data_IF_729701691584
#
_entry.id   IF_729701691584
#
_cell.length_a   1.000
_cell.length_b   1.000
_cell.length_c   1.000
_cell.angle_alpha   90.00
_cell.angle_beta   90.00
_cell.angle_gamma   90.00
#
_symmetry.space_group_name_H-M   'P 1'
#
loop_
_entity.id
_entity.type
_entity.pdbx_description
1 polymer ?
#
# COMPACT_ATOMS: atom_id res chain seq x y z
N UNK A 1 -14.25 25.89 24.35
CA UNK A 1 -13.77 27.17 25.17
C UNK A 1 -14.28 28.31 24.35
N UNK A 2 -15.73 29.03 24.70
CA UNK A 2 -15.66 30.17 24.05
C UNK A 2 -14.86 31.50 24.38
N UNK A 3 -14.84 32.23 23.44
CA UNK A 3 -13.93 33.80 23.57
C UNK A 3 -14.14 34.52 25.23
N UNK A 4 -15.14 35.07 24.85
CA UNK A 4 -15.65 35.55 26.27
C UNK A 4 -15.28 34.89 27.72
N UNK A 5 -15.18 33.35 27.71
CA UNK A 5 -14.46 32.84 28.72
C UNK A 5 -13.04 32.94 28.79
N UNK A 6 -12.09 32.79 27.62
CA UNK A 6 -11.19 33.44 27.47
C UNK A 6 -10.81 34.61 27.99
N UNK A 7 -11.26 35.56 27.78
CA UNK A 7 -11.54 36.97 28.22
C UNK A 7 -11.40 37.24 29.53
N UNK A 8 -12.47 36.68 30.06
CA UNK A 8 -13.02 36.52 31.59
C UNK A 8 -11.89 36.11 32.35
N UNK A 9 -11.42 34.94 32.34
CA UNK A 9 -10.42 34.24 32.66
C UNK A 9 -9.23 35.10 33.29
N UNK A 10 -8.78 35.72 31.84
CA UNK A 10 -7.61 36.68 31.82
C UNK A 10 -7.58 37.96 32.84
N UNK A 11 -8.85 38.47 32.75
CA UNK A 11 -9.17 39.40 33.72
C UNK A 11 -9.07 39.08 35.35
N UNK A 12 -10.11 37.84 35.26
CA UNK A 12 -10.09 37.30 36.67
C UNK A 12 -8.61 37.12 37.41
N UNK A 13 -8.11 36.38 36.80
CA UNK A 13 -6.89 35.82 37.33
C UNK A 13 -5.14 36.37 37.21
N UNK A 14 -5.43 37.60 36.34
CA UNK A 14 -4.15 37.77 35.72
C UNK A 14 -4.44 40.01 35.96
N UNK A 15 -5.86 40.38 36.37
CA UNK A 15 -6.16 41.47 36.23
C UNK A 15 -6.20 42.00 35.18
N UNK A 16 -5.73 41.74 34.23
CA UNK A 16 -5.75 42.48 32.68
C UNK A 16 -6.56 42.34 31.45
N UNK A 17 -6.89 43.40 30.89
CA UNK A 17 -7.82 43.36 29.81
C UNK A 17 -7.38 43.01 28.60
N UNK A 18 -7.63 42.51 27.80
CA UNK A 18 -7.43 41.72 26.51
C UNK A 18 -8.55 41.78 25.14
N UNK A 19 -7.53 42.64 24.46
CA UNK A 19 -9.24 42.25 23.23
C UNK A 19 -9.54 41.17 22.30
N UNK A 20 -10.65 41.64 22.14
CA UNK A 20 -11.53 40.39 21.63
C UNK A 20 -10.49 39.94 20.34
N UNK A 21 -10.12 40.48 19.67
CA UNK A 21 -9.00 40.03 18.93
C UNK A 21 -7.91 39.21 19.53
N UNK A 22 -6.92 39.68 20.33
CA UNK A 22 -5.96 39.03 20.86
C UNK A 22 -5.98 38.06 21.30
N UNK A 23 -6.95 37.79 22.30
CA UNK A 23 -8.27 36.34 22.92
C UNK A 23 -8.39 35.43 22.04
N UNK A 24 -8.81 35.92 20.19
CA UNK A 24 -9.23 34.98 19.43
C UNK A 24 -8.04 34.52 18.59
N UNK A 25 -6.94 35.25 18.79
CA UNK A 25 -5.98 34.78 18.41
C UNK A 25 -4.64 33.83 18.90
N UNK A 26 -4.99 33.88 20.48
CA UNK A 26 -4.27 33.60 21.77
C UNK A 26 -4.97 32.09 21.33
N UNK A 27 -6.11 31.65 21.44
CA UNK A 27 -7.02 30.71 21.36
C UNK A 27 -6.79 29.71 19.98
N UNK A 28 -7.14 30.12 18.97
CA UNK A 28 -6.26 29.94 18.02
C UNK A 28 -5.48 29.40 17.72
N UNK A 29 -4.41 30.04 18.11
CA UNK A 29 -2.44 29.32 18.22
C UNK A 29 -3.02 28.28 19.00
N UNK A 30 -2.88 28.79 20.40
CA UNK A 30 -3.21 27.28 21.49
C UNK A 30 -3.97 25.81 20.83
N UNK A 31 -4.97 26.20 20.41
CA UNK A 31 -5.24 25.47 19.21
C UNK A 31 -4.67 24.32 18.08
N UNK A 32 -4.07 25.17 17.64
CA UNK A 32 -2.80 24.95 16.51
C UNK A 32 -1.94 23.88 17.16
N UNK A 33 -1.54 24.57 18.40
CA UNK A 33 -0.18 23.61 18.93
C UNK A 33 -1.06 22.17 19.77
N UNK A 34 -2.16 22.20 20.29
CA UNK A 34 -2.13 21.48 20.84
C UNK A 34 -3.28 20.02 19.54
N UNK A 35 -3.70 20.62 18.56
CA UNK A 35 -4.50 19.83 17.87
C UNK A 35 -3.92 19.91 16.49
N UNK A 36 -2.61 20.77 16.34
CA UNK A 36 -2.05 21.02 15.06
C UNK A 36 -1.50 19.57 14.17
N UNK A 37 -0.63 18.98 15.45
CA UNK A 37 -0.04 17.24 15.12
C UNK A 37 -1.74 16.21 14.81
N UNK A 38 -2.58 16.31 15.84
CA UNK A 38 -3.79 15.51 15.52
C UNK A 38 -4.27 15.75 14.06
N UNK A 39 -4.76 17.05 13.84
CA UNK A 39 -4.98 17.24 12.42
C UNK A 39 -4.26 16.41 10.83
N UNK A 40 -3.08 16.41 11.24
CA UNK A 40 -2.08 16.50 10.48
C UNK A 40 -1.78 15.01 10.28
N UNK A 41 -2.25 14.17 11.53
CA UNK A 41 -1.93 13.29 11.41
C UNK A 41 -3.23 12.05 10.98
N UNK A 42 -4.69 12.95 10.94
CA UNK A 42 -5.16 12.06 10.49
C UNK A 42 -5.77 12.75 9.44
N UNK A 43 -5.07 13.65 8.94
CA UNK A 43 -5.15 14.22 7.46
C UNK A 43 -4.36 12.86 6.91
N UNK A 44 -3.05 12.54 7.19
CA UNK A 44 -2.29 11.31 6.49
C UNK A 44 -3.70 9.82 5.94
N UNK A 45 -4.23 9.70 7.09
CA UNK A 45 -5.27 8.55 7.28
C UNK A 45 -6.22 8.74 6.36
N UNK A 46 -6.67 10.05 5.97
CA UNK A 46 -7.81 10.24 5.06
C UNK A 46 -7.69 10.29 3.74
N UNK A 47 -6.13 10.67 3.34
CA UNK A 47 -5.29 10.64 1.94
C UNK A 47 -4.97 9.48 1.91
N UNK A 48 -4.54 9.01 2.38
CA UNK A 48 -4.78 7.69 2.45
C UNK A 48 -5.98 6.37 1.91
N UNK A 49 -6.92 6.78 2.89
CA UNK A 49 -7.90 5.93 2.65
C UNK A 49 -8.79 6.68 1.06
N UNK A 50 -8.48 7.81 0.60
CA UNK A 50 -8.97 8.30 -0.31
C UNK A 50 -8.36 7.70 -1.50
N UNK A 51 -7.17 7.62 -1.28
CA UNK A 51 -5.86 7.05 -2.65
C UNK A 51 -6.78 5.87 -2.88
N UNK A 52 -6.79 4.90 -2.04
CA UNK A 52 -7.27 3.49 -1.84
C UNK A 52 -8.69 3.37 -2.66
N UNK A 53 -9.92 4.43 -2.08
CA UNK A 53 -10.81 4.48 -3.08
C UNK A 53 -10.96 4.72 -4.56
N UNK A 54 -10.11 5.73 -4.73
CA UNK A 54 -10.06 6.19 -5.79
C UNK A 54 -9.19 5.47 -6.86
N UNK A 55 -7.93 4.92 -6.26
CA UNK A 55 -8.12 3.43 -7.28
C UNK A 55 -8.82 2.05 -6.86
N UNK A 56 -9.43 2.17 -6.38
CA UNK A 56 -10.14 0.71 -6.52
C UNK A 56 -11.52 1.38 -7.42
N UNK A 57 -12.18 2.84 -7.41
CA UNK A 57 -13.11 2.98 -8.29
C UNK A 57 -12.44 2.89 -9.90
N UNK A 58 -10.90 3.80 -9.98
CA UNK A 58 -10.31 3.40 -11.29
C UNK A 58 -10.30 1.59 -12.02
N UNK A 59 -9.72 0.92 -11.23
CA UNK A 59 -9.95 -0.90 -11.19
C UNK A 59 -11.26 -1.30 -11.74
N UNK A 60 -12.54 -0.90 -10.11
CA UNK A 60 -13.90 -0.87 -10.47
C UNK A 60 -14.04 -1.43 -12.63
N UNK A 61 -13.90 0.08 -13.02
CA UNK A 61 -13.91 -0.36 -14.40
C UNK A 61 -14.20 -1.68 -15.44
N UNK A 62 -12.73 -2.23 -14.39
CA UNK A 62 -12.91 -3.65 -15.79
C UNK A 62 -13.24 -4.60 -15.15
N UNK A 63 -14.49 -4.92 -14.29
CA UNK A 63 -15.62 -5.15 -13.86
C UNK A 63 -16.82 -5.05 -13.72
N UNK A 64 -17.68 -6.18 -14.00
CA UNK A 64 -18.84 -6.00 -14.70
C UNK A 64 -19.87 -6.26 -13.47
N UNK A 65 -20.38 -5.89 -12.75
CA UNK A 65 -21.46 -6.83 -11.71
C UNK A 65 -22.92 -7.32 -12.00
N UNK A 66 -23.48 -8.83 -11.71
CA UNK A 66 -23.82 -9.16 -12.27
C UNK A 66 -25.18 -9.43 -10.46
N UNK A 67 -26.93 -8.73 -10.46
CA UNK A 67 -27.48 -8.75 -9.55
C UNK A 67 -27.57 -10.64 -9.70
N UNK A 68 -27.90 -10.93 -8.03
CA UNK A 68 -27.84 -12.20 -8.10
C UNK A 68 -28.81 -12.01 -6.69
N UNK A 69 -29.87 -11.42 -6.35
CA UNK A 69 -30.95 -10.99 -5.51
C UNK A 69 -30.41 -10.41 -4.27
N UNK A 70 -31.52 -9.45 -3.90
CA UNK A 70 -31.37 -8.67 -2.48
C UNK A 70 -30.31 -7.54 -2.91
N UNK A 71 -29.50 -7.24 -1.81
CA UNK A 71 -28.00 -6.54 -1.88
C UNK A 71 -26.93 -7.73 -2.09
N UNK A 72 -26.97 -8.46 -2.69
CA UNK A 72 -25.74 -9.36 -3.40
C UNK A 72 -25.58 -9.53 -4.90
N UNK A 73 -24.17 -9.21 -5.20
CA UNK A 73 -24.06 -9.48 -6.73
C UNK A 73 -23.14 -10.17 -6.69
N UNK A 74 -22.49 -10.82 -8.45
CA UNK A 74 -21.64 -11.82 -8.34
C UNK A 74 -20.94 -10.19 -9.40
N UNK A 75 -19.68 -10.45 -9.31
CA UNK A 75 -18.60 -9.49 -10.21
C UNK A 75 -17.50 -10.07 -10.53
N UNK A 76 -17.64 -9.87 -12.08
CA UNK A 76 -16.99 -11.24 -12.70
C UNK A 76 -15.90 -9.87 -13.81
N UNK A 77 -14.99 -10.34 -14.19
CA UNK A 77 -13.92 -9.09 -15.52
C UNK A 77 -14.31 -9.16 -16.42
N UNK A 78 -14.47 -8.20 -17.04
CA UNK A 78 -15.10 -8.13 -18.50
C UNK A 78 -14.06 -8.38 -19.50
N UNK A 79 -13.14 -8.82 -19.26
CA UNK A 79 -12.50 -10.02 -20.05
C UNK A 79 -12.63 -11.12 -19.69
N UNK A 80 -13.89 -11.83 -20.79
CA UNK A 80 -14.33 -12.95 -20.68
C UNK A 80 -13.09 -14.16 -20.76
N UNK A 81 -12.16 -13.90 -21.12
CA UNK A 81 -11.01 -14.99 -20.97
C UNK A 81 -10.77 -15.21 -19.16
N UNK A 82 -10.67 -14.02 -18.28
CA UNK A 82 -10.70 -13.92 -17.04
C UNK A 82 -11.35 -14.47 -16.02
N UNK A 83 -11.45 -15.62 -15.95
CA UNK A 83 -12.61 -16.75 -15.32
C UNK A 83 -12.92 -16.30 -13.49
N UNK A 84 -11.99 -15.06 -13.08
CA UNK A 84 -12.26 -14.87 -11.48
C UNK A 84 -13.86 -14.05 -11.03
N UNK A 85 -14.41 -14.41 -10.40
CA UNK A 85 -15.81 -14.31 -9.96
C UNK A 85 -15.43 -13.99 -8.23
N UNK A 86 -16.37 -12.69 -7.92
CA UNK A 86 -16.26 -12.53 -6.25
C UNK A 86 -17.54 -12.09 -6.14
N UNK A 87 -18.09 -12.63 -5.06
CA UNK A 87 -19.32 -12.68 -4.36
C UNK A 87 -18.80 -11.29 -3.59
N UNK A 88 -20.45 -10.17 -3.69
CA UNK A 88 -20.73 -9.24 -2.88
C UNK A 88 -21.61 -9.39 -1.90
N UNK A 89 -21.53 -8.88 -0.94
CA UNK A 89 -23.22 -8.88 -0.07
C UNK A 89 -22.55 -7.26 0.33
N UNK A 90 -23.57 -5.89 0.02
CA UNK A 90 -23.55 -4.79 0.29
C UNK A 90 -24.08 -4.72 1.48
N UNK A 91 -25.09 -5.39 2.08
CA UNK A 91 -25.69 -5.00 3.23
C UNK A 91 -24.76 -5.83 4.67
N UNK A 92 -24.42 -6.58 4.64
CA UNK A 92 -23.42 -7.19 5.21
C UNK A 92 -21.73 -6.43 4.74
N UNK A 93 -21.83 -5.79 4.18
CA UNK A 93 -20.11 -5.28 3.85
C UNK A 93 -19.03 -6.04 3.83
N UNK A 94 -19.64 -6.86 2.95
CA UNK A 94 -18.52 -8.14 2.87
C UNK A 94 -18.59 -8.20 1.25
N UNK A 95 -17.12 -8.89 0.91
CA UNK A 95 -16.70 -9.49 -0.47
C UNK A 95 -15.96 -10.48 0.02
N UNK A 96 -15.96 -11.47 -1.23
CA UNK A 96 -15.05 -12.81 -1.25
C UNK A 96 -13.64 -12.50 -1.32
N UNK A 97 -12.75 -11.74 -1.65
CA UNK A 97 -11.90 -10.88 -1.87
C UNK A 97 -11.11 -10.57 -0.05
N UNK A 98 -12.27 -10.68 1.09
CA UNK A 98 -11.83 -10.83 2.49
C UNK A 98 -10.82 -8.89 2.58
N UNK A 99 -10.79 -8.40 1.48
CA UNK A 99 -10.73 -6.85 1.95
C UNK A 99 -11.25 -5.95 2.74
N UNK A 100 -12.90 -6.04 1.97
CA UNK A 100 -13.40 -5.29 2.78
C UNK A 100 -14.32 -6.00 4.28
N UNK A 101 -14.09 -7.01 4.39
CA UNK A 101 -14.59 -7.50 5.74
C UNK A 101 -13.19 -7.13 6.94
N UNK A 102 -12.06 -6.93 6.25
CA UNK A 102 -10.33 -7.11 7.04
C UNK A 102 -10.27 -5.24 7.11
N UNK A 103 -10.96 -4.17 6.04
CA UNK A 103 -9.84 -2.81 5.89
C UNK A 103 -12.05 -2.37 6.30
N UNK A 104 -12.79 -2.70 6.24
CA UNK A 104 -14.18 -2.09 6.38
C UNK A 104 -14.32 -0.67 5.24
N UNK A 105 -14.08 -0.97 4.49
CA UNK A 105 -14.02 -0.24 3.13
C UNK A 105 -14.06 -0.71 2.01
N UNK A 106 -15.18 -0.19 1.27
CA UNK A 106 -15.53 -1.05 0.04
C UNK A 106 -13.81 -1.15 -1.00
N UNK A 107 -13.62 -2.47 -1.36
CA UNK A 107 -12.76 -3.33 -2.48
C UNK A 107 -13.38 -2.75 -3.93
N UNK A 108 -12.59 -3.15 -5.03
CA UNK A 108 -12.57 -2.90 -6.29
C UNK A 108 -13.92 -3.59 -7.05
N UNK A 109 -14.27 -4.71 -6.01
CA UNK A 109 -15.68 -5.28 -7.13
C UNK A 109 -17.02 -4.53 -5.97
N UNK A 110 -16.42 -4.54 -4.70
CA UNK A 110 -17.38 -4.30 -4.14
C UNK A 110 -18.18 -2.44 -4.82
N UNK A 111 -17.38 -1.88 -5.01
CA UNK A 111 -17.03 -0.98 -5.63
C UNK A 111 -18.08 -0.51 -7.27
N UNK A 112 -17.46 -1.46 -7.75
CA UNK A 112 -18.54 -2.44 -9.28
C UNK A 112 -19.93 -2.84 -8.63
N UNK A 113 -20.54 -3.35 -7.68
CA UNK A 113 -21.75 -3.77 -7.16
C UNK A 113 -22.18 -2.67 -6.31
N UNK A 114 -21.83 -1.83 -6.22
CA UNK A 114 -22.20 -0.02 -5.79
C UNK A 114 -22.88 0.73 -6.50
N UNK A 115 -21.75 0.90 -7.87
CA UNK A 115 -22.57 1.70 -9.34
C UNK A 115 -23.83 0.95 -9.86
N UNK A 116 -23.37 -0.49 -9.64
CA UNK A 116 -24.76 -1.00 -9.97
C UNK A 116 -26.00 -0.59 -9.48
N UNK A 117 -25.58 -0.41 -8.31
CA UNK A 117 -27.08 -0.22 -7.40
C UNK A 117 -27.16 1.51 -7.01
N UNK A 118 -26.33 2.05 -8.34
CA UNK A 118 -26.27 3.46 -7.97
C UNK A 118 -26.15 4.31 -7.09
N UNK A 119 -25.13 3.46 -6.27
CA UNK A 119 -25.17 4.32 -4.66
C UNK A 119 -23.61 4.79 -4.93
N UNK A 120 -23.40 5.95 -3.64
CA UNK A 120 -21.86 6.43 -3.52
C UNK A 120 -21.30 5.11 -2.84
N UNK A 121 -20.05 4.93 -3.15
CA UNK A 121 -18.92 3.75 -2.39
C UNK A 121 -18.60 4.45 -1.08
N UNK A 122 -18.71 5.69 -1.18
CA UNK A 122 -18.04 6.74 0.15
C UNK A 122 -19.08 6.32 1.36
N UNK A 123 -20.38 6.43 1.16
CA UNK A 123 -21.81 5.87 2.11
C UNK A 123 -20.98 4.64 2.61
N UNK A 124 -20.20 3.34 1.75
CA UNK A 124 -20.18 2.08 2.61
C UNK A 124 -18.76 2.14 3.46
N UNK A 125 -18.05 2.86 3.43
CA UNK A 125 -17.10 2.99 4.33
C UNK A 125 -17.45 2.87 5.87
N UNK A 126 -16.59 2.83 6.46
CA UNK A 126 -16.71 2.99 8.19
C UNK A 126 -16.42 3.85 8.96
N UNK A 127 -17.28 3.91 9.69
CA UNK A 127 -16.98 5.30 10.63
C UNK A 127 -15.74 5.60 11.52
N UNK A 128 -15.44 4.41 11.41
CA UNK A 128 -13.55 4.24 11.73
C UNK A 128 -12.44 5.21 11.28
N UNK A 129 -12.93 5.68 10.09
CA UNK A 129 -12.18 6.62 9.23
C UNK A 129 -12.43 8.26 9.15
N UNK A 130 -14.09 8.59 10.27
CA UNK A 130 -14.47 9.30 10.30
C UNK A 130 -13.20 10.61 11.62
N UNK A 131 -12.91 12.08 11.20
CA UNK A 131 -11.90 12.14 12.62
C UNK A 131 -12.42 12.29 14.05
N UNK A 132 -14.11 11.89 14.23
CA UNK A 132 -14.36 11.64 15.44
C UNK A 132 -13.76 10.32 16.00
N UNK A 133 -14.02 9.17 15.34
CA UNK A 133 -13.06 7.81 15.58
C UNK A 133 -12.01 8.05 15.60
N UNK A 134 -11.19 8.58 14.97
CA UNK A 134 -9.79 8.88 15.37
C UNK A 134 -9.56 9.63 16.90
N UNK A 135 -10.11 10.50 17.02
CA UNK A 135 -9.79 11.37 18.49
C UNK A 135 -10.58 11.08 19.55
N UNK A 136 -11.48 9.50 19.10
CA UNK A 136 -11.51 8.93 20.24
C UNK A 136 -10.81 7.89 20.52
N UNK A 137 -10.14 7.46 19.39
CA UNK A 137 -9.19 6.33 19.70
C UNK A 137 -7.40 6.78 20.44
N UNK A 138 -7.42 7.60 19.95
CA UNK A 138 -5.74 8.55 20.14
C UNK A 138 -5.77 9.78 20.85
N UNK A 139 -7.12 9.95 21.08
CA UNK A 139 -7.02 11.15 21.84
C UNK A 139 -6.56 11.32 23.72
N UNK A 140 -6.88 9.96 23.87
CA UNK A 140 -6.71 9.69 25.57
C UNK A 140 -4.72 9.78 25.58
N UNK A 141 -4.53 10.27 26.67
CA UNK A 141 -3.24 9.86 27.13
C UNK A 141 -2.63 8.82 27.58
N UNK A 142 -1.98 8.12 26.71
CA UNK A 142 -0.97 6.88 27.33
C UNK A 142 -0.51 7.20 28.38
N UNK A 143 -0.98 6.33 29.60
CA UNK A 143 -0.47 6.77 30.89
C UNK A 143 0.98 6.25 30.68
N UNK A 144 2.16 6.36 31.37
CA UNK A 144 3.35 6.20 32.02
C UNK A 144 2.83 5.17 32.28
N UNK A 145 4.04 3.94 32.06
CA UNK A 145 3.86 2.94 32.31
C UNK A 145 5.26 2.16 33.12
N UNK A 146 5.11 1.68 34.39
CA UNK A 146 6.02 1.59 35.72
C UNK A 146 6.88 0.79 35.08
N UNK A 147 8.34 0.68 35.17
CA UNK A 147 9.53 0.14 34.68
C UNK A 147 9.35 -1.80 35.07
N UNK A 148 9.68 -2.15 34.08
CA UNK A 148 9.67 -4.11 34.16
C UNK A 148 9.29 -4.33 35.58
N UNK A 149 9.86 -3.93 36.68
CA UNK A 149 10.54 -4.39 37.53
C UNK A 149 9.04 -4.06 38.63
N UNK A 150 8.40 -3.60 38.67
CA UNK A 150 7.08 -3.25 39.29
C UNK A 150 5.97 -3.85 38.30
N UNK A 151 5.90 -4.45 37.47
CA UNK A 151 5.11 -4.89 36.36
C UNK A 151 4.11 -6.54 37.39
N UNK A 152 2.84 -6.49 37.52
CA UNK A 152 2.57 -7.76 37.98
C UNK A 152 2.86 -8.83 37.30
N UNK A 153 3.33 -9.87 38.34
CA UNK A 153 3.11 -11.11 37.59
C UNK A 153 2.23 -11.82 37.13
N UNK A 154 1.82 -11.79 35.90
CA UNK A 154 0.36 -12.40 34.88
C UNK A 154 0.71 -14.03 35.11
N UNK A 155 0.27 -14.98 35.21
CA UNK A 155 0.43 -16.14 35.01
C UNK A 155 -0.41 -16.64 33.88
N UNK A 156 0.64 -16.18 32.91
CA UNK A 156 0.17 -16.46 31.23
C UNK A 156 1.41 -18.04 30.86
N UNK A 157 0.50 -18.63 29.83
CA UNK A 157 1.51 -19.48 29.20
C UNK A 157 2.65 -18.83 28.30
N UNK A 158 4.01 -19.46 28.38
CA UNK A 158 4.92 -19.10 28.17
C UNK A 158 4.81 -19.51 26.50
N UNK A 159 5.17 -17.91 26.08
CA UNK A 159 4.74 -18.02 24.92
C UNK A 159 5.84 -18.35 23.85
N UNK A 160 6.51 -19.75 23.63
CA UNK A 160 7.22 -20.49 22.96
C UNK A 160 7.54 -19.75 21.55
N UNK A 161 8.73 -19.71 21.21
CA UNK A 161 8.57 -18.91 19.63
C UNK A 161 8.42 -19.81 18.71
N UNK A 162 7.40 -19.44 17.48
CA UNK A 162 7.56 -20.55 16.79
C UNK A 162 8.48 -21.12 16.34
N UNK A 163 8.63 -22.47 16.00
CA UNK A 163 9.83 -23.18 15.79
C UNK A 163 10.11 -22.93 14.32
N UNK A 164 11.55 -22.42 14.51
CA UNK A 164 12.70 -21.81 13.43
C UNK A 164 12.62 -22.86 12.33
N UNK A 165 12.07 -23.31 11.42
CA UNK A 165 12.60 -24.33 10.28
C UNK A 165 13.69 -23.82 9.45
N UNK A 166 14.73 -24.03 9.17
CA UNK A 166 15.40 -23.29 8.15
C UNK A 166 15.01 -24.53 6.80
N UNK A 167 14.85 -23.25 6.26
CA UNK A 167 14.17 -24.47 4.72
C UNK A 167 15.13 -24.58 4.25
N UNK A 168 15.22 -26.06 3.58
CA UNK A 168 16.25 -26.72 2.53
C UNK A 168 16.83 -25.79 1.81
N UNK A 169 18.30 -25.77 2.17
CA UNK A 169 18.89 -24.59 1.01
C UNK A 169 18.52 -24.79 -0.28
N UNK A 170 18.42 -23.44 -1.09
CA UNK A 170 18.47 -24.09 -2.95
C UNK A 170 19.55 -25.41 -3.04
N UNK A 171 18.89 -26.13 -3.86
CA UNK A 171 19.33 -26.73 -4.25
C UNK A 171 20.66 -26.74 -5.11
N UNK A 172 21.98 -27.10 -5.04
CA UNK A 172 23.54 -26.52 -5.29
C UNK A 172 23.33 -26.42 -6.78
N UNK A 173 23.09 -25.50 -7.59
CA UNK A 173 23.03 -25.44 -9.27
C UNK A 173 24.29 -26.49 -9.73
N UNK A 174 25.14 -27.11 -9.20
CA UNK A 174 25.76 -27.95 -9.81
C UNK A 174 25.71 -29.01 -8.73
N UNK A 175 25.72 -30.31 -9.16
CA UNK A 175 25.38 -31.77 -8.96
C UNK A 175 27.01 -32.30 -7.98
N UNK A 176 27.02 -32.21 -7.02
CA UNK A 176 28.51 -33.07 -6.43
C UNK A 176 28.58 -34.12 -7.09
N UNK A 177 30.09 -34.52 -7.91
CA UNK A 177 30.44 -35.42 -7.69
C UNK A 177 30.59 -36.33 -7.19
N UNK A 178 30.67 -37.97 -7.19
CA UNK A 178 31.17 -38.78 -5.74
C UNK A 178 32.76 -39.09 -6.57
N UNK A 179 33.55 -39.48 -5.24
CA UNK A 179 34.83 -39.43 -5.56
C UNK A 179 35.17 -40.90 -6.52
N UNK A 180 34.14 -41.92 -6.83
CA UNK A 180 34.14 -42.98 -7.68
C UNK A 180 33.45 -42.49 -9.23
N UNK A 181 33.50 -41.26 -9.13
CA UNK A 181 32.54 -40.64 -10.56
C UNK A 181 33.79 -40.12 -11.12
N UNK A 182 33.87 -41.24 -13.08
CA UNK A 182 34.95 -40.55 -13.47
C UNK A 182 35.00 -39.05 -14.03
N UNK A 183 35.65 -38.39 -14.21
CA UNK A 183 35.84 -36.87 -14.51
C UNK A 183 35.77 -36.64 -15.70
N UNK A 184 36.04 -37.85 -16.75
CA UNK A 184 36.38 -37.23 -18.16
C UNK A 184 35.27 -37.81 -18.74
N UNK A 185 33.96 -38.27 -18.84
CA UNK A 185 33.29 -38.82 -19.68
C UNK A 185 32.49 -38.10 -20.82
N UNK A 186 32.33 -36.89 -19.87
CA UNK A 186 31.76 -35.56 -20.92
C UNK A 186 32.63 -35.25 -22.06
N UNK A 187 34.03 -35.70 -22.70
CA UNK A 187 34.35 -35.05 -23.48
C UNK A 187 34.73 -36.37 -24.32
N UNK A 188 34.24 -36.75 -25.56
CA UNK A 188 35.14 -38.16 -26.14
C UNK A 188 36.63 -37.51 -26.78
N UNK A 189 37.51 -37.92 -26.26
CA UNK A 189 39.24 -38.08 -26.82
C UNK A 189 38.83 -38.24 -28.01
N UNK A 190 39.05 -37.20 -28.89
CA UNK A 190 39.22 -37.28 -30.23
C UNK A 190 40.12 -37.78 -30.65
N UNK A 191 39.94 -39.53 -30.80
CA UNK A 191 40.85 -40.60 -31.22
C UNK A 191 40.66 -40.39 -32.89
N UNK A 192 41.69 -40.10 -33.44
CA UNK A 192 41.56 -40.54 -35.30
C UNK A 192 41.99 -39.53 -36.27
N UNK A 193 41.69 -38.31 -35.58
CA UNK A 193 42.38 -36.94 -36.25
C UNK A 193 43.79 -36.55 -36.36
N UNK A 194 44.11 -37.24 -37.27
CA UNK A 194 45.48 -36.78 -37.93
C UNK A 194 45.38 -35.26 -38.50
N UNK A 195 46.52 -34.23 -37.68
CA UNK A 195 46.27 -32.99 -38.41
C UNK A 195 47.03 -32.75 -39.48
N UNK A 196 46.12 -32.09 -40.78
CA UNK A 196 46.80 -31.72 -41.94
C UNK A 196 47.86 -31.02 -42.08
N UNK A 197 49.02 -30.30 -42.28
CA UNK A 197 49.85 -29.60 -42.64
C UNK A 197 49.36 -28.41 -43.63
N UNK A 198 48.85 -27.53 -43.05
CA UNK A 198 48.50 -25.91 -43.84
C UNK A 198 49.72 -25.42 -44.86
N UNK A 199 50.78 -26.42 -44.65
CA UNK A 199 52.02 -25.95 -45.97
C UNK A 199 51.82 -26.66 -46.88
N UNK A 200 52.22 -28.21 -46.40
CA UNK A 200 52.44 -28.81 -47.74
C UNK A 200 51.04 -30.12 -47.73
N UNK A 201 50.17 -29.89 -46.92
CA UNK A 201 48.67 -30.84 -47.06
C UNK A 201 49.12 -32.35 -46.63
N UNK A 202 50.05 -32.62 -45.92
CA UNK A 202 50.33 -33.85 -45.55
C UNK A 202 49.84 -33.75 -44.36
N UNK A 203 49.41 -34.88 -44.15
CA UNK A 203 48.17 -35.75 -42.90
C UNK A 203 49.95 -36.20 -41.62
N UNK A 204 49.75 -36.08 -40.35
CA UNK A 204 50.68 -36.42 -39.06
C UNK A 204 51.58 -35.60 -38.33
N UNK A 205 51.27 -33.93 -39.46
CA UNK A 205 52.46 -33.19 -38.59
C UNK A 205 52.08 -31.61 -38.73
N UNK A 206 51.76 -30.74 -38.14
CA UNK A 206 51.61 -29.32 -38.20
C UNK A 206 52.72 -28.35 -38.71
N UNK A 207 51.53 -27.26 -39.60
CA UNK A 207 52.63 -26.14 -40.11
C UNK A 207 54.39 -25.96 -39.42
N UNK A 208 54.40 -25.86 -37.85
CA UNK A 208 55.08 -25.31 -36.98
C UNK A 208 55.84 -26.45 -37.61
N UNK A 209 56.25 -27.91 -37.80
CA UNK A 209 56.84 -28.95 -37.70
C UNK A 209 57.05 -29.48 -38.84
N UNK A 210 56.61 -28.72 -40.14
CA UNK A 210 56.61 -29.22 -41.30
C UNK A 210 58.10 -29.27 -41.75
N UNK A 211 58.56 -30.34 -42.58
CA UNK A 211 60.09 -30.80 -42.93
C UNK A 211 60.75 -29.41 -44.21
N UNK A 212 59.71 -29.57 -45.12
CA UNK A 212 59.48 -28.32 -46.14
C UNK A 212 58.95 -26.97 -45.55
N UNK A 213 60.48 -25.92 -46.78
CA UNK A 213 60.55 -24.57 -46.63
C UNK A 213 58.84 -24.10 -46.59
N UNK A 214 58.85 -22.77 -45.11
CA UNK A 214 57.73 -22.18 -45.27
C UNK A 214 57.40 -21.24 -46.34
N UNK A 215 56.12 -22.00 -47.40
CA UNK A 215 55.83 -21.08 -48.54
C UNK A 215 54.78 -20.21 -48.37
N UNK A 216 55.73 -18.75 -48.22
CA UNK A 216 54.75 -17.40 -47.30
C UNK A 216 53.44 -16.92 -48.76
N UNK A 217 52.72 -17.80 -48.64
CA UNK A 217 51.47 -17.45 -49.42
C UNK A 217 50.44 -17.02 -48.68
N UNK A 218 49.88 -16.05 -48.69
CA UNK A 218 48.65 -15.45 -47.63
C UNK A 218 47.53 -15.93 -47.80
N UNK A 219 46.86 -16.59 -46.77
CA UNK A 219 45.23 -16.42 -46.86
C UNK A 219 44.70 -16.16 -45.29
N UNK A 220 44.94 -15.29 -44.26
CA UNK A 220 44.46 -14.77 -43.12
C UNK A 220 42.64 -14.65 -43.03
N UNK A 221 42.09 -16.15 -42.90
CA UNK A 221 40.65 -15.51 -42.58
C UNK A 221 40.50 -15.06 -41.14
N UNK A 222 40.77 -13.56 -41.11
CA UNK A 222 40.16 -13.41 -40.02
C UNK A 222 38.58 -13.27 -39.83
N UNK A 223 37.76 -13.96 -38.44
CA UNK A 223 36.75 -13.75 -38.44
C UNK A 223 36.49 -12.64 -37.47
N UNK A 224 35.68 -11.86 -37.94
CA UNK A 224 35.14 -10.55 -36.72
C UNK A 224 34.55 -10.88 -35.65
N UNK A 225 35.33 -10.68 -34.19
CA UNK A 225 34.53 -10.45 -33.29
C UNK A 225 34.13 -9.19 -33.19
N UNK A 226 32.44 -10.11 -32.85
CA UNK A 226 31.54 -9.02 -32.16
C UNK A 226 31.44 -9.05 -30.53
N UNK A 227 32.39 -7.91 -30.13
CA UNK A 227 32.11 -8.03 -28.49
C UNK A 227 31.67 -6.97 -28.46
N UNK A 228 30.88 -7.44 -27.75
CA UNK A 228 29.94 -6.45 -26.34
C UNK A 228 30.19 -7.11 -25.35
N UNK A 229 30.82 -6.18 -24.59
CA UNK A 229 30.55 -6.55 -22.68
C UNK A 229 29.53 -5.54 -22.14
N UNK A 230 28.94 -6.15 -21.31
CA UNK A 230 28.12 -5.53 -20.20
C UNK A 230 28.79 -4.95 -19.29
N UNK A 231 28.85 -3.39 -18.86
CA UNK A 231 28.88 -2.95 -17.96
C UNK A 231 27.89 -2.86 -16.75
N UNK A 232 27.98 -3.88 -15.23
CA UNK A 232 28.09 -2.96 -13.81
C UNK A 232 27.83 -1.44 -14.08
N UNK A 233 26.50 -1.26 -12.85
CA UNK A 233 25.84 -0.07 -12.52
C UNK A 233 26.99 0.52 -11.37
N UNK A 234 27.70 2.04 -11.42
CA UNK A 234 27.96 2.78 -10.24
C UNK A 234 27.11 3.54 -9.74
N UNK A 235 26.27 4.21 -8.98
CA UNK A 235 25.47 5.25 -7.90
C UNK A 235 26.10 6.27 -8.35
N UNK A 236 25.70 7.83 -9.31
CA UNK A 236 25.32 8.68 -8.03
C UNK A 236 24.79 10.28 -8.79
N UNK A 237 23.73 10.66 -8.22
CA UNK A 237 23.34 12.13 -8.01
C UNK A 237 23.27 12.71 -9.96
N UNK A 238 22.07 13.41 -10.08
CA UNK A 238 21.65 14.45 -10.61
C UNK A 238 20.53 14.89 -10.89
N UNK A 239 19.82 16.02 -10.03
CA UNK A 239 18.96 17.42 -10.41
C UNK A 239 17.63 17.30 -11.19
N UNK A 240 16.62 17.51 -10.36
CA UNK A 240 15.17 17.53 -11.10
C UNK A 240 15.40 19.09 -11.99
N UNK A 241 14.75 18.95 -13.14
CA UNK A 241 14.47 20.34 -14.06
C UNK A 241 12.69 20.73 -13.72
N UNK A 242 12.53 22.24 -13.01
CA UNK A 242 11.56 22.99 -12.40
C UNK A 242 10.70 22.90 -13.78
N UNK A 243 9.70 22.99 -13.45
CA UNK A 243 8.76 23.49 -14.03
C UNK A 243 7.86 25.13 -12.99
N UNK A 244 6.80 25.74 -14.29
CA UNK A 244 6.84 26.99 -13.59
C UNK A 244 5.51 27.53 -13.04
N UNK A 245 5.60 28.18 -11.69
CA UNK A 245 4.61 28.85 -11.63
C UNK A 245 3.56 29.66 -12.43
N UNK A 246 2.06 29.40 -12.26
CA UNK A 246 1.34 30.31 -13.21
C UNK A 246 0.51 30.70 -11.83
N UNK A 247 0.85 32.30 -11.34
CA UNK A 247 0.71 32.88 -10.88
C UNK A 247 -1.67 33.72 -10.88
N UNK A 248 -2.56 33.09 -10.13
CA UNK A 248 -3.86 34.18 -10.41
C UNK A 248 -4.14 33.98 -8.66
N UNK A 249 -4.14 35.45 -8.86
CA UNK A 249 -4.47 36.26 -8.22
C UNK A 249 -6.32 37.01 -8.18
N UNK A 250 -7.33 36.55 -7.58
CA UNK A 250 -8.22 37.46 -7.49
C UNK A 250 -9.49 36.94 -6.21
N UNK A 251 -10.09 37.70 -5.66
CA UNK A 251 -10.22 38.10 -4.24
C UNK A 251 -12.06 37.37 -4.38
N UNK A 252 -12.41 37.69 -3.32
CA UNK A 252 -13.86 37.04 -2.91
C UNK A 252 -14.98 37.73 -3.01
N UNK A 253 -15.97 38.06 -3.95
CA UNK A 253 -17.09 38.68 -3.70
C UNK A 253 -18.31 38.15 -2.78
N UNK A 254 -18.58 39.37 -2.18
CA UNK A 254 -19.78 39.45 -0.41
C UNK A 254 -20.68 38.75 -0.71
N UNK A 255 -21.03 38.45 0.39
CA UNK A 255 -22.47 38.29 1.16
C UNK A 255 -23.71 38.28 0.43
N UNK A 256 -24.81 37.42 0.61
CA UNK A 256 -26.03 37.84 1.01
C UNK A 256 -26.51 36.49 1.94
N UNK A 257 -27.20 37.13 3.03
CA UNK A 257 -27.63 36.36 3.79
C UNK A 257 -29.37 36.12 3.81
N UNK A 258 -29.86 35.27 4.26
CA UNK A 258 -31.28 35.08 3.98
C UNK A 258 -31.74 34.24 5.46
N UNK A 259 -32.67 34.78 5.92
CA UNK A 259 -32.83 34.65 7.33
C UNK A 259 -34.44 33.53 7.30
N UNK A 260 -34.55 32.64 7.72
CA UNK A 260 -35.59 31.78 8.42
C UNK A 260 -35.30 30.69 9.56
N UNK A 261 -35.31 30.91 10.66
CA UNK A 261 -36.29 31.07 12.03
C UNK A 261 -37.66 30.25 11.43
N UNK A 262 -37.96 29.35 11.93
CA UNK A 262 -39.13 28.78 12.72
C UNK A 262 -38.37 27.13 13.21
N UNK A 263 -38.93 27.16 14.72
CA UNK A 263 -39.23 26.30 15.84
C UNK A 263 -40.28 25.93 15.73
N UNK A 264 -40.96 24.66 15.58
CA UNK A 264 -41.54 24.69 16.83
C UNK A 264 -41.32 23.04 17.86
N UNK A 265 -41.75 24.05 19.26
CA UNK A 265 -41.68 22.94 20.58
C UNK A 265 -42.91 21.74 20.31
N UNK A 266 -42.71 20.60 21.01
CA UNK A 266 -43.15 19.68 21.59
C UNK A 266 -44.79 18.88 21.03
N UNK A 267 -44.85 17.42 21.71
CA UNK A 267 -45.26 16.79 22.12
C UNK A 267 -44.97 15.86 22.28
N UNK A 268 -44.69 15.15 24.11
CA UNK A 268 -44.50 13.83 24.36
C UNK A 268 -45.74 13.20 24.24
N UNK A 269 -45.52 11.96 23.63
CA UNK A 269 -46.71 11.01 24.08
C UNK A 269 -45.90 9.76 24.03
N UNK A 270 -46.47 9.12 25.57
CA UNK A 270 -45.77 7.83 26.57
C UNK A 270 -46.97 7.09 26.22
N UNK A 271 -46.64 5.59 25.66
CA UNK A 271 -47.77 4.59 25.48
C UNK A 271 -46.86 3.43 26.27
N UNK A 272 -47.03 3.10 27.95
CA UNK A 272 -46.48 1.88 28.43
C UNK A 272 -47.44 1.02 27.84
N UNK A 273 -46.40 -0.45 27.66
CA UNK A 273 -47.13 -1.41 27.72
C UNK A 273 -47.57 -2.45 29.37
N UNK A 274 -48.52 -2.45 29.08
CA UNK A 274 -48.81 -3.67 30.44
C UNK A 274 -48.00 -5.03 30.61
N UNK A 275 -47.84 -5.41 31.51
CA UNK A 275 -47.21 -6.94 31.69
C UNK A 275 -48.60 -7.34 32.26
N UNK A 276 -48.96 -8.47 31.49
CA UNK A 276 -49.40 -9.81 31.97
C UNK A 276 -48.99 -11.14 31.92
N UNK A 277 -48.48 -11.96 33.28
CA UNK A 277 -48.61 -13.12 33.13
C UNK A 277 -50.12 -13.56 34.00
N UNK A 278 -50.70 -14.82 33.88
CA UNK A 278 -50.44 -15.90 35.41
C UNK A 278 -50.65 -16.74 34.75
N UNK A 279 -49.83 -17.76 35.74
CA UNK A 279 -49.96 -19.30 36.10
C UNK A 279 -50.60 -20.16 35.27
N UNK A 280 -49.70 -21.26 35.31
CA UNK A 280 -50.02 -22.43 35.39
C UNK A 280 -48.86 -23.56 35.59
#
# INVERSE_FOLDING_TARGET
>A
MKIATVIQTIQDKYMANISVTKAYWARRKAREEIHGRAILQYGKLRDYCAEIMRTNLSKAFWWQARWAGGLKYEVFHKNWMIVETFVVDLLAGTCSCRFWGLCEMPCLYACCAIFEKEDNPKDYCSNFYSPAAYVATYGNLVSPINGENMWPKVECDTIIPPIFRVKPERPRMMRIREPDENRSQTKLRRMGSSVTCSNCGQYGHNRRHCPNPIVSGGRIRGRAASSQPLPTTPASSQQLPATPVVAASTQPPLILATSASQAPTTATSQQALPLEEPAS
#
